data_IF_846448694387
#
_entry.id   IF_846448694387
#
_cell.length_a   1.000
_cell.length_b   1.000
_cell.length_c   1.000
_cell.angle_alpha   90.00
_cell.angle_beta   90.00
_cell.angle_gamma   90.00
#
_symmetry.space_group_name_H-M   'P 1'
#
loop_
_entity.id
_entity.type
_entity.pdbx_description
1 polymer ?
#
# COMPACT_ATOMS: atom_id res chain seq x y z
N UNK A 1 0.85 -7.04 2.18
CA UNK A 1 -0.38 -7.21 1.56
C UNK A 1 -0.02 -8.18 -0.09
N UNK A 2 -1.02 -8.80 -0.13
CA UNK A 2 -0.65 -9.04 -1.78
C UNK A 2 -0.68 -8.51 -2.83
N UNK A 3 0.11 -8.70 -4.25
CA UNK A 3 0.09 -8.11 -4.77
C UNK A 3 -0.88 -7.64 -5.69
N UNK A 4 -2.43 -8.30 -5.59
CA UNK A 4 -3.07 -7.86 -6.76
C UNK A 4 -3.35 -6.71 -5.79
N UNK A 5 -3.71 -6.55 -4.35
CA UNK A 5 -4.17 -5.83 -3.32
C UNK A 5 -3.49 -4.37 -3.59
N UNK A 6 -1.79 -4.18 -3.90
CA UNK A 6 -0.93 -3.71 -3.67
C UNK A 6 -1.33 -2.52 -5.33
N UNK A 7 -1.76 -3.66 -6.60
CA UNK A 7 -1.69 -3.06 -7.77
C UNK A 7 -2.79 -2.46 -7.46
N UNK A 8 -3.83 -2.75 -6.72
CA UNK A 8 -5.26 -2.17 -7.24
C UNK A 8 -5.11 -0.73 -6.34
N UNK A 9 -4.62 -0.84 -5.04
CA UNK A 9 -4.47 0.22 -4.70
C UNK A 9 -3.53 1.84 -5.11
N UNK A 10 -2.57 1.20 -6.00
CA UNK A 10 -1.75 2.21 -6.60
C UNK A 10 -2.45 2.37 -8.16
N UNK A 11 -3.36 1.94 -8.54
CA UNK A 11 -4.36 2.10 -9.50
C UNK A 11 -5.99 3.03 -9.24
N UNK A 12 -6.14 2.67 -7.85
CA UNK A 12 -6.75 3.46 -7.43
C UNK A 12 -6.51 4.82 -6.80
N UNK A 13 -5.76 4.81 -6.48
CA UNK A 13 -4.93 6.54 -6.27
C UNK A 13 -4.13 7.06 -7.33
N UNK A 14 -3.84 6.28 -8.27
CA UNK A 14 -3.32 7.01 -9.74
C UNK A 14 -4.65 7.60 -10.62
N UNK A 15 -5.73 6.51 -10.54
CA UNK A 15 -7.08 7.37 -10.92
C UNK A 15 -7.47 8.76 -9.91
N UNK A 16 -7.55 8.33 -8.78
CA UNK A 16 -8.04 9.43 -7.95
C UNK A 16 -6.98 11.11 -8.13
N UNK A 17 -5.96 11.00 -7.97
CA UNK A 17 -4.78 11.63 -8.50
C UNK A 17 -4.83 12.51 -10.03
N UNK A 18 -4.27 11.71 -11.09
CA UNK A 18 -4.33 12.20 -12.32
C UNK A 18 -5.67 11.38 -13.28
N UNK A 19 -6.06 10.57 -13.31
CA UNK A 19 -7.19 9.74 -14.09
C UNK A 19 -8.05 10.52 -14.90
N UNK A 20 -8.49 11.35 -14.50
CA UNK A 20 -9.41 12.95 -14.74
C UNK A 20 -8.55 13.53 -16.32
N UNK A 21 -7.09 13.77 -16.22
CA UNK A 21 -6.25 14.45 -17.05
C UNK A 21 -5.13 13.87 -17.70
N UNK A 22 -5.15 12.67 -17.77
CA UNK A 22 -4.28 11.70 -18.06
C UNK A 22 -5.10 10.24 -18.87
N UNK A 23 -5.83 9.90 -18.35
CA UNK A 23 -7.11 9.09 -18.36
C UNK A 23 -6.39 8.13 -18.09
N UNK A 24 -6.36 6.40 -18.93
CA UNK A 24 -6.03 5.45 -18.26
C UNK A 24 -4.58 4.96 -17.65
N UNK A 25 -3.90 6.28 -18.46
CA UNK A 25 -2.67 6.15 -17.94
C UNK A 25 -2.18 6.46 -16.30
N UNK A 26 -3.03 7.09 -15.79
CA UNK A 26 -2.67 7.30 -14.44
C UNK A 26 -2.67 5.95 -13.38
N UNK A 27 -4.06 5.08 -14.18
CA UNK A 27 -4.70 3.66 -13.46
C UNK A 27 -3.49 2.97 -13.89
N UNK A 28 -2.83 2.62 -15.54
CA UNK A 28 -1.57 1.74 -15.40
C UNK A 28 -0.33 2.01 -14.40
N UNK A 29 -0.19 3.39 -14.72
CA UNK A 29 1.23 4.07 -14.02
C UNK A 29 1.31 3.46 -12.19
N UNK A 30 0.13 3.99 -12.01
CA UNK A 30 -0.27 3.42 -10.56
C UNK A 30 -0.20 2.51 -9.65
N UNK A 31 -0.91 1.65 -10.69
CA UNK A 31 -0.68 0.14 -10.26
C UNK A 31 0.62 -0.33 -11.03
N UNK A 32 1.39 -0.03 -11.74
CA UNK A 32 2.88 -0.69 -11.94
C UNK A 32 3.80 0.11 -10.38
N UNK A 33 3.50 1.34 -10.22
CA UNK A 33 4.56 1.85 -8.97
C UNK A 33 4.01 1.42 -7.95
N UNK A 34 2.57 0.90 -7.58
CA UNK A 34 2.38 -0.44 -6.71
C UNK A 34 2.21 -1.46 -6.69
N UNK A 35 2.88 -1.82 -7.65
CA UNK A 35 4.10 -3.50 -7.79
C UNK A 35 5.21 -3.25 -8.02
N UNK A 36 6.20 -2.49 -7.50
CA UNK A 36 7.69 -1.86 -8.22
C UNK A 36 8.02 -2.15 -6.70
N UNK A 37 7.92 -2.11 -5.32
CA UNK A 37 8.60 -1.88 -4.06
C UNK A 37 8.67 -3.63 -4.22
N UNK A 38 7.62 -4.21 -3.88
CA UNK A 38 7.33 -5.88 -3.97
C UNK A 38 8.52 -6.53 -5.29
N UNK A 39 9.05 -6.27 -6.28
CA UNK A 39 9.60 -6.57 -7.05
C UNK A 39 10.89 -7.20 -6.90
N UNK A 40 11.29 -6.84 -5.48
CA UNK A 40 13.00 -7.10 -4.60
C UNK A 40 13.07 -8.65 -4.45
N UNK A 41 11.86 -8.96 -4.64
CA UNK A 41 11.70 -10.69 -4.21
C UNK A 41 12.33 -11.67 -5.45
N UNK A 42 12.27 -10.96 -7.23
CA UNK A 42 12.98 -11.02 -8.24
C UNK A 42 14.80 -11.46 -7.94
N UNK A 43 15.32 -10.69 -7.01
CA UNK A 43 16.67 -10.44 -6.41
C UNK A 43 17.17 -11.39 -5.25
N UNK A 44 17.64 -12.26 -5.78
CA UNK A 44 18.18 -13.40 -4.74
C UNK A 44 19.04 -12.84 -3.82
N UNK A 45 19.17 -12.62 -2.70
CA UNK A 45 20.38 -12.09 -1.85
C UNK A 45 21.34 -13.60 -0.92
N UNK A 46 20.95 -14.55 -1.93
CA UNK A 46 21.89 -15.83 -1.49
C UNK A 46 21.31 -16.78 -0.49
N UNK A 47 20.69 -15.83 0.82
CA UNK A 47 20.34 -17.23 1.63
C UNK A 47 18.58 -16.66 1.97
N UNK A 48 17.75 -17.75 2.36
CA UNK A 48 16.67 -17.13 2.94
C UNK A 48 15.91 -16.54 4.18
N UNK A 49 17.27 -16.15 5.20
CA UNK A 49 17.20 -15.14 6.22
C UNK A 49 17.37 -13.66 5.20
N UNK A 50 18.72 -13.69 4.11
CA UNK A 50 18.51 -12.40 4.07
C UNK A 50 17.51 -12.32 3.07
N UNK A 51 17.06 -13.38 2.44
CA UNK A 51 15.92 -12.49 1.55
C UNK A 51 15.12 -12.27 2.12
N UNK A 52 14.44 -12.70 3.31
CA UNK A 52 13.22 -12.30 4.42
C UNK A 52 13.31 -10.85 5.06
N UNK A 53 14.80 -10.89 5.13
CA UNK A 53 15.15 -9.35 6.19
C UNK A 53 15.29 -8.47 5.46
N UNK A 54 15.70 -8.56 3.80
CA UNK A 54 16.37 -7.44 3.19
C UNK A 54 15.00 -7.62 2.10
N UNK A 55 13.80 -8.05 2.05
CA UNK A 55 12.79 -8.41 1.22
C UNK A 55 12.18 -7.16 2.07
N UNK A 56 11.42 -5.99 1.76
CA UNK A 56 10.69 -5.32 2.44
C UNK A 56 12.09 -4.12 2.97
N UNK A 57 13.15 -4.35 2.32
CA UNK A 57 14.08 -3.10 3.44
C UNK A 57 14.20 -2.36 2.76
N UNK A 58 15.57 -2.00 1.82
CA UNK A 58 15.82 -0.57 0.66
C UNK A 58 14.59 -0.55 -0.37
N UNK A 59 14.21 -1.08 -1.23
CA UNK A 59 13.08 -1.25 -1.53
C UNK A 59 11.64 -0.45 -1.28
N UNK A 60 11.63 -0.81 0.32
CA UNK A 60 10.30 -0.03 1.15
C UNK A 60 10.32 1.12 1.65
N UNK A 61 11.87 1.43 1.53
CA UNK A 61 12.61 2.52 2.52
C UNK A 61 11.59 4.09 2.01
N UNK A 62 11.06 4.80 2.68
CA UNK A 62 10.27 6.12 2.39
C UNK A 62 11.13 6.88 1.63
N UNK A 63 12.63 6.84 2.18
CA UNK A 63 13.59 7.86 1.93
C UNK A 63 13.77 7.76 0.41
N UNK A 64 14.73 5.70 -0.04
CA UNK A 64 14.43 5.96 -1.09
C UNK A 64 13.09 5.87 -2.54
N UNK A 65 12.38 5.17 -2.06
CA UNK A 65 11.03 5.67 -2.79
C UNK A 65 10.89 7.27 -2.57
N UNK A 66 10.75 8.16 -2.30
CA UNK A 66 11.38 9.37 -2.34
C UNK A 66 11.63 10.38 -3.29
N UNK A 67 13.21 9.43 -3.46
CA UNK A 67 14.37 9.59 -4.13
C UNK A 67 14.20 9.53 -5.34
N UNK A 68 13.32 8.32 -5.42
CA UNK A 68 13.24 7.20 -6.94
C UNK A 68 11.91 8.46 -7.47
N UNK A 69 10.80 8.80 -6.50
CA UNK A 69 9.86 9.81 -7.29
C UNK A 69 10.33 10.19 -8.88
N UNK A 70 11.19 11.10 -8.29
CA UNK A 70 11.75 12.15 -9.80
C UNK A 70 11.71 11.64 -10.90
N UNK A 71 12.76 10.51 -10.35
CA UNK A 71 13.71 9.42 -11.94
C UNK A 71 12.02 8.85 -12.32
N UNK A 72 11.18 8.36 -11.50
CA UNK A 72 10.19 7.42 -12.57
C UNK A 72 9.28 8.48 -13.13
N UNK A 73 9.05 10.02 -12.63
CA UNK A 73 8.35 10.80 -13.55
C UNK A 73 8.91 11.17 -14.62
N UNK A 74 10.31 11.63 -14.63
CA UNK A 74 10.90 11.43 -15.44
C UNK A 74 11.07 10.59 -16.88
N UNK A 75 10.90 9.35 -16.48
CA UNK A 75 10.74 8.41 -17.12
C UNK A 75 9.00 7.84 -17.85
N UNK A 76 8.28 8.21 -17.01
CA UNK A 76 6.96 8.55 -17.40
C UNK A 76 6.86 9.48 -18.63
N UNK A 77 7.19 10.54 -18.14
CA UNK A 77 7.11 11.65 -19.01
C UNK A 77 7.91 11.64 -20.37
N UNK A 78 8.93 10.89 -20.55
CA UNK A 78 9.78 10.32 -21.75
C UNK A 78 8.84 9.46 -22.77
N UNK A 79 7.83 8.76 -21.81
CA UNK A 79 7.05 7.93 -22.99
C UNK A 79 5.31 8.88 -22.84
N UNK A 80 5.14 9.76 -22.11
CA UNK A 80 4.49 10.44 -22.31
C UNK A 80 4.27 11.88 -22.51
N UNK A 81 5.69 12.58 -23.32
CA UNK A 81 5.80 14.30 -23.26
C UNK A 81 4.78 14.99 -23.35
N UNK A 82 3.49 14.28 -24.25
CA UNK A 82 2.23 15.31 -24.10
C UNK A 82 1.69 15.72 -22.89
N UNK A 83 1.53 14.77 -21.51
CA UNK A 83 1.28 14.83 -20.08
C UNK A 83 2.26 15.76 -19.75
N UNK A 84 3.86 16.39 -19.48
CA UNK A 84 4.00 17.35 -19.41
C UNK A 84 3.72 18.02 -18.45
N UNK A 85 2.22 18.93 -18.60
CA UNK A 85 2.09 20.01 -17.98
C UNK A 85 1.06 19.53 -16.76
N UNK A 86 1.33 18.42 -16.26
CA UNK A 86 0.92 17.79 -15.32
C UNK A 86 1.64 17.41 -14.47
N UNK A 87 3.28 17.61 -14.75
CA UNK A 87 4.33 16.93 -13.83
C UNK A 87 4.54 16.60 -12.43
N UNK A 88 3.35 17.82 -11.50
CA UNK A 88 3.27 17.48 -10.91
C UNK A 88 2.88 16.77 -10.04
N UNK A 89 1.11 16.97 -10.76
CA UNK A 89 0.41 15.37 -10.44
C UNK A 89 1.44 14.09 -10.47
N UNK A 90 2.24 14.00 -11.66
CA UNK A 90 3.03 12.66 -11.94
C UNK A 90 3.74 12.36 -10.49
N UNK A 91 4.32 13.75 -10.13
CA UNK A 91 5.15 13.23 -9.09
C UNK A 91 4.50 12.97 -7.79
N UNK A 92 2.90 13.30 -7.43
CA UNK A 92 2.16 13.25 -6.48
C UNK A 92 1.45 11.73 -6.54
N UNK A 93 1.07 11.11 -7.79
CA UNK A 93 0.33 9.79 -8.33
C UNK A 93 1.97 8.65 -7.96
N UNK A 94 3.15 9.44 -8.22
CA UNK A 94 4.26 8.32 -8.15
C UNK A 94 4.66 7.70 -7.03
N UNK A 95 4.58 9.31 -6.03
CA UNK A 95 4.52 9.57 -4.52
C UNK A 95 3.94 8.79 -3.72
N UNK A 96 2.77 8.63 -3.72
CA UNK A 96 1.24 8.53 -3.02
C UNK A 96 1.34 7.01 -3.15
N UNK A 97 1.42 6.18 -4.72
CA UNK A 97 1.33 4.99 -4.94
C UNK A 97 2.55 3.97 -3.80
N UNK A 98 3.83 4.82 -4.22
CA UNK A 98 4.74 4.30 -3.43
C UNK A 98 4.49 4.32 -1.34
N UNK A 99 3.76 5.41 -1.50
CA UNK A 99 4.15 5.49 0.28
C UNK A 99 2.45 4.90 0.29
N UNK A 100 1.72 4.62 -0.22
CA UNK A 100 0.67 4.00 0.51
C UNK A 100 0.72 2.25 0.60
N UNK A 101 1.59 1.45 -0.69
CA UNK A 101 2.12 0.56 -0.25
C UNK A 101 2.50 0.01 0.54
N UNK A 102 3.76 0.89 1.01
CA UNK A 102 4.92 0.59 2.35
C UNK A 102 4.01 1.15 3.70
N UNK A 103 3.24 1.80 3.67
CA UNK A 103 2.37 1.87 4.74
C UNK A 103 1.23 0.75 4.63
N UNK A 104 0.83 -0.26 4.07
CA UNK A 104 -0.28 -1.00 4.06
C UNK A 104 0.66 -2.46 4.27
N UNK A 105 1.64 -2.42 3.82
CA UNK A 105 2.72 -3.77 4.22
C UNK A 105 3.21 -3.04 5.88
N UNK A 106 3.25 -2.51 6.04
CA UNK A 106 3.34 -2.01 7.75
C UNK A 106 2.03 -1.92 8.70
N UNK A 107 1.18 -2.37 7.88
CA UNK A 107 -0.28 -2.97 8.59
C UNK A 107 -0.19 -4.72 9.01
N UNK A 108 0.67 -5.18 7.98
CA UNK A 108 0.79 -6.45 8.09
C UNK A 108 2.12 -7.17 9.13
N UNK A 109 1.99 -8.17 9.47
CA UNK A 109 2.41 -8.78 10.74
C UNK A 109 4.39 -8.84 10.12
N UNK A 110 4.27 -8.98 8.93
CA UNK A 110 5.86 -8.96 8.07
C UNK A 110 7.00 -8.00 8.26
N UNK A 111 6.39 -7.04 9.04
CA UNK A 111 7.59 -6.38 9.27
C UNK A 111 7.77 -5.24 8.10
N UNK A 112 7.92 -4.35 8.25
CA UNK A 112 8.56 -3.21 6.99
C UNK A 112 9.84 -1.95 7.23
N UNK A 113 10.75 -2.01 6.82
CA UNK A 113 12.03 -1.20 7.32
C UNK A 113 11.84 -0.16 6.84
N UNK A 114 10.80 0.71 7.24
CA UNK A 114 10.37 2.26 6.26
C UNK A 114 11.24 3.34 6.49
N UNK A 115 12.14 3.03 7.64
CA UNK A 115 13.39 3.64 7.51
C UNK A 115 14.69 3.69 7.17
N UNK A 116 14.95 2.76 6.78
CA UNK A 116 16.09 2.23 5.57
C UNK A 116 16.68 3.15 5.32
N UNK A 117 17.99 3.36 5.71
CA UNK A 117 19.39 2.72 6.51
C UNK A 117 19.36 3.09 8.00
N UNK A 118 18.59 3.73 7.89
CA UNK A 118 18.54 3.92 9.97
C UNK A 118 18.03 3.06 10.91
N UNK A 119 18.86 2.53 12.15
CA UNK A 119 19.04 1.56 12.64
C UNK A 119 17.66 1.32 13.46
N UNK A 120 16.49 1.24 12.93
CA UNK A 120 14.89 1.25 13.26
C UNK A 120 14.30 -0.24 13.59
N UNK A 121 13.97 -0.23 14.35
CA UNK A 121 13.12 -1.61 14.12
C UNK A 121 11.97 -2.16 12.64
N UNK A 122 11.77 -3.02 12.12
CA UNK A 122 10.65 -2.74 11.08
C UNK A 122 9.78 -2.85 12.17
N UNK A 123 8.41 -1.86 11.38
CA UNK A 123 7.14 -1.91 11.44
C UNK A 123 6.47 -2.50 11.34
N UNK A 124 5.57 -3.56 11.98
CA UNK A 124 4.59 -4.30 11.94
C UNK A 124 3.43 -4.19 12.64
N UNK A 125 2.76 -3.13 12.37
CA UNK A 125 0.96 -2.80 13.70
C UNK A 125 0.36 -4.26 13.24
N UNK A 126 0.38 -5.25 12.31
CA UNK A 126 -0.73 -6.44 12.72
C UNK A 126 -1.99 -6.06 12.94
N UNK A 127 -2.22 -5.13 11.86
CA UNK A 127 -3.81 -4.58 11.86
C UNK A 127 -4.70 -5.54 10.80
N UNK A 128 -4.21 -5.83 9.64
CA UNK A 128 -4.52 -6.46 8.84
C UNK A 128 -4.20 -7.82 8.69
N UNK A 129 -4.80 -8.59 7.60
CA UNK A 129 -4.63 -9.41 7.09
C UNK A 129 -4.29 -9.80 5.88
N UNK A 130 -2.88 -10.08 5.44
CA UNK A 130 -2.54 -10.26 3.78
C UNK A 130 -3.18 -9.91 2.38
N UNK A 131 -4.04 -11.54 2.83
CA UNK A 131 -5.51 -11.25 1.79
C UNK A 131 -6.33 -10.67 2.59
N UNK A 132 -6.85 -9.54 2.83
CA UNK A 132 -8.11 -9.41 3.44
C UNK A 132 -9.24 -8.96 2.38
N UNK A 133 -10.37 -9.71 1.98
CA UNK A 133 -11.31 -9.09 1.16
C UNK A 133 -12.13 -8.04 1.92
N UNK A 134 -12.11 -8.00 2.87
CA UNK A 134 -13.00 -6.68 3.43
C UNK A 134 -12.17 -5.16 2.78
N UNK A 135 -10.77 -5.19 3.14
CA UNK A 135 -10.13 -3.88 2.66
C UNK A 135 -9.88 -4.23 1.01
N UNK A 136 -10.28 -5.43 0.15
CA UNK A 136 -9.39 -5.14 -1.40
C UNK A 136 -10.34 -5.33 -1.91
N UNK A 137 -11.47 -6.15 -1.69
CA UNK A 137 -12.59 -6.28 -3.01
C UNK A 137 -13.38 -5.00 -3.20
N UNK A 138 -13.92 -3.86 -1.96
CA UNK A 138 -14.07 -2.22 -2.67
C UNK A 138 -12.93 -1.90 -3.14
N UNK A 139 -11.90 -1.69 -2.94
CA UNK A 139 -10.71 -1.38 -3.47
C UNK A 139 -10.70 -1.75 -5.05
N UNK A 140 -10.69 -3.10 -5.46
CA UNK A 140 -10.67 -3.54 -6.66
C UNK A 140 -12.10 -3.20 -7.47
N UNK A 141 -13.17 -3.42 -6.87
CA UNK A 141 -14.33 -2.80 -7.54
C UNK A 141 -14.18 -1.77 -7.96
N UNK A 142 -14.02 -0.25 -7.34
CA UNK A 142 -13.40 1.15 -7.76
C UNK A 142 -12.83 0.77 -9.14
N UNK A 143 -11.52 0.03 -8.84
CA UNK A 143 -10.56 0.16 -10.18
C UNK A 143 -11.34 -0.49 -11.25
N UNK A 144 -12.50 -1.61 -10.74
CA UNK A 144 -12.99 -2.33 -12.18
C UNK A 144 -13.95 -1.29 -12.83
N UNK A 145 -14.75 -0.46 -12.26
CA UNK A 145 -15.63 0.39 -12.32
C UNK A 145 -14.93 1.31 -13.17
N UNK A 146 -13.99 1.98 -12.68
CA UNK A 146 -12.90 2.74 -13.74
C UNK A 146 -12.75 2.31 -15.31
N UNK A 147 -12.30 0.93 -15.11
CA UNK A 147 -12.05 0.03 -16.37
C UNK A 147 -13.35 0.13 -17.28
N UNK A 148 -14.46 -0.12 -16.34
CA UNK A 148 -15.77 -0.68 -17.39
C UNK A 148 -16.78 0.76 -18.15
N UNK A 149 -16.31 1.34 -17.03
CA UNK A 149 -17.36 2.39 -17.54
C UNK A 149 -17.04 3.56 -18.16
N UNK A 150 -17.71 4.29 -18.93
CA UNK A 150 -16.97 5.28 -19.73
C UNK A 150 -16.92 6.79 -18.87
N UNK A 151 -15.53 6.78 -19.79
CA UNK A 151 -14.64 7.92 -19.15
C UNK A 151 -15.41 9.32 -19.46
N UNK A 152 -16.62 9.47 -20.20
CA UNK A 152 -17.36 10.72 -20.86
C UNK A 152 -17.86 10.95 -19.45
N UNK A 153 -18.42 10.70 -18.33
CA UNK A 153 -19.08 10.96 -17.67
C UNK A 153 -17.89 10.94 -16.53
N UNK A 154 -18.23 11.37 -15.26
CA UNK A 154 -17.60 11.46 -13.75
C UNK A 154 -17.73 10.09 -12.91
N UNK A 155 -18.83 9.07 -13.47
CA UNK A 155 -18.88 7.93 -12.38
C UNK A 155 -17.96 7.03 -12.26
N UNK A 156 -16.98 6.73 -13.09
CA UNK A 156 -16.44 5.63 -12.87
C UNK A 156 -15.74 6.23 -12.03
N UNK A 157 -14.82 7.92 -11.50
CA UNK A 157 -14.08 8.68 -11.03
C UNK A 157 -14.82 8.42 -9.59
N UNK A 158 -15.69 9.15 -9.62
CA UNK A 158 -16.67 8.70 -8.69
C UNK A 158 -16.99 7.70 -7.57
N UNK A 159 -17.04 6.23 -8.52
CA UNK A 159 -17.08 5.10 -7.69
C UNK A 159 -15.91 4.66 -7.15
N UNK A 160 -14.55 5.06 -7.69
CA UNK A 160 -13.50 4.68 -7.79
C UNK A 160 -13.32 5.26 -5.98
N UNK A 161 -13.08 6.38 -6.40
CA UNK A 161 -13.14 7.40 -4.85
C UNK A 161 -13.87 7.08 -3.62
N UNK A 162 -15.12 6.54 -3.72
CA UNK A 162 -15.86 5.77 -3.11
C UNK A 162 -15.23 4.93 -2.61
N UNK A 163 -15.32 3.92 -3.14
CA UNK A 163 -14.52 2.38 -2.78
C UNK A 163 -13.20 3.25 -2.17
N UNK A 164 -12.35 3.49 -2.74
CA UNK A 164 -10.92 4.05 -2.07
C UNK A 164 -11.25 4.46 -0.74
N UNK A 165 -12.40 5.20 -0.50
CA UNK A 165 -12.79 6.10 0.58
C UNK A 165 -13.18 4.75 2.08
N UNK A 166 -13.97 4.28 0.95
CA UNK A 166 -14.42 2.80 2.13
C UNK A 166 -13.57 1.91 2.58
N UNK A 167 -12.20 1.74 1.74
CA UNK A 167 -11.42 0.24 2.36
C UNK A 167 -10.00 1.74 3.23
N UNK A 168 -10.10 2.77 3.07
CA UNK A 168 -9.55 3.77 3.77
C UNK A 168 -9.91 3.90 4.79
N UNK A 169 -11.87 3.79 5.57
CA UNK A 169 -12.39 3.59 6.27
C UNK A 169 -12.46 2.54 7.32
N UNK A 170 -12.07 1.03 6.41
CA UNK A 170 -12.22 -0.04 6.96
C UNK A 170 -10.75 0.39 7.98
N UNK A 171 -9.39 0.75 7.56
CA UNK A 171 -8.27 0.91 7.57
C UNK A 171 -8.76 1.45 8.88
N UNK A 172 -8.86 2.64 9.54
CA UNK A 172 -9.04 2.92 10.73
C UNK A 172 -9.98 2.56 11.72
N UNK A 173 -10.98 1.49 11.06
CA UNK A 173 -11.33 0.95 12.03
C UNK A 173 -10.57 -0.56 12.38
N UNK A 174 -9.74 -0.86 11.91
CA UNK A 174 -8.89 -2.56 11.67
C UNK A 174 -7.68 -1.80 12.75
N UNK A 175 -7.53 -0.27 12.87
CA UNK A 175 -6.83 -0.09 13.83
C UNK A 175 -7.12 0.15 15.07
N UNK A 176 -8.53 0.32 15.05
CA UNK A 176 -9.10 0.61 16.72
C UNK A 176 -9.77 -0.89 17.21
N UNK A 177 -9.99 -1.67 15.99
CA UNK A 177 -10.22 -3.24 16.80
C UNK A 177 -8.92 -3.58 17.14
N UNK A 178 -8.11 -3.54 16.40
CA UNK A 178 -6.49 -3.50 17.21
C UNK A 178 -6.24 -3.53 18.80
N UNK A 179 -6.52 -2.04 18.89
CA UNK A 179 -5.69 -1.68 20.16
C UNK A 179 -7.07 -2.23 21.11
N UNK A 180 -8.20 -2.02 20.61
CA UNK A 180 -9.62 -2.85 21.81
C UNK A 180 -9.16 -4.58 21.83
N UNK A 181 -8.65 -5.05 21.02
CA UNK A 181 -8.15 -7.03 21.17
C UNK A 181 -7.44 -6.86 22.19
N UNK A 182 -5.86 -5.87 21.80
CA UNK A 182 -4.75 -5.78 22.92
C UNK A 182 -5.04 -5.14 24.51
N UNK A 183 -5.97 -4.36 23.93
CA UNK A 183 -6.42 -4.05 26.22
C UNK A 183 -7.19 -5.46 26.35
N UNK A 184 -8.18 -6.07 26.16
CA UNK A 184 -8.51 -7.23 26.26
C UNK A 184 -7.66 -8.05 26.41
N UNK A 185 -6.92 -8.78 25.87
CA UNK A 185 -5.73 -9.76 26.10
C UNK A 185 -4.25 -9.26 27.05
N UNK A 186 -4.44 -8.13 27.22
CA UNK A 186 -3.14 -7.75 28.40
C UNK A 186 -4.30 -7.94 29.73
N UNK A 187 -5.49 -7.38 29.63
CA UNK A 187 -6.56 -7.47 30.83
C UNK A 187 -6.52 -8.59 31.30
N UNK A 188 -6.82 -9.56 30.66
CA UNK A 188 -6.94 -11.00 30.71
C UNK A 188 -5.80 -11.81 31.33
N UNK A 189 -4.39 -11.32 30.29
CA UNK A 189 -3.16 -12.39 31.20
C UNK A 189 -3.10 -11.66 32.49
N UNK A 190 -3.15 -10.13 32.79
CA UNK A 190 -2.63 -9.43 34.03
C UNK A 190 -3.91 -10.82 34.74
N UNK A 191 -5.30 -10.51 35.05
CA UNK A 191 -6.25 -11.15 35.62
C UNK A 191 -5.79 -12.68 35.88
N UNK A 192 -5.24 -13.19 34.92
CA UNK A 192 -4.29 -14.75 35.03
C UNK A 192 -3.39 -14.79 36.04
N UNK A 193 -2.75 -13.86 35.75
CA UNK A 193 -1.00 -13.54 36.69
C UNK A 193 -0.37 -14.29 36.04
N UNK A 194 -0.52 -14.27 34.27
CA UNK A 194 0.81 -14.60 33.53
C UNK A 194 1.68 -13.54 33.22
N UNK A 195 2.51 -13.82 33.16
CA UNK A 195 3.42 -13.00 32.64
C UNK A 195 4.05 -12.95 31.31
N UNK A 196 4.56 -11.92 31.23
CA UNK A 196 4.92 -12.06 28.89
C UNK A 196 5.57 -11.37 29.00
N UNK A 197 6.70 -11.37 28.00
CA UNK A 197 7.87 -10.31 27.39
C UNK A 197 7.63 -9.31 26.40
N UNK A 198 6.66 -10.01 25.75
CA UNK A 198 6.26 -9.55 24.65
C UNK A 198 4.74 -10.15 24.50
N UNK A 199 3.90 -9.22 23.63
CA UNK A 199 2.56 -9.66 23.25
C UNK A 199 2.21 -9.23 21.56
N UNK A 200 2.16 -10.39 20.88
CA UNK A 200 1.74 -10.20 19.48
C UNK A 200 0.31 -11.08 19.05
N UNK A 201 -1.07 -10.01 18.99
CA UNK A 201 -1.83 -9.99 18.45
C UNK A 201 -1.72 -10.18 17.17
N UNK A 202 -2.43 -10.87 16.35
CA UNK A 202 -2.33 -10.95 14.71
C UNK A 202 -4.34 -11.49 14.44
N UNK A 203 -4.89 -10.20 13.08
CA UNK A 203 -5.66 -10.91 12.59
C UNK A 203 -5.81 -12.30 12.24
N UNK A 204 -6.92 -13.26 12.26
CA UNK A 204 -6.80 -14.55 11.73
C UNK A 204 -7.23 -14.42 10.14
N UNK A 205 -7.23 -15.09 9.38
CA UNK A 205 -7.63 -15.53 8.13
C UNK A 205 -9.36 -15.76 8.55
N UNK A 206 -10.08 -15.42 7.94
CA UNK A 206 -11.70 -15.55 7.94
C UNK A 206 -12.46 -16.53 8.87
#
# INVERSE_FOLDING_TARGET
>A
MDTVTQIGLGAAVGEAVLGRQVGRRALLWGGICGLLPDLDVLVPLGDAVRNFTYHRGPSHSLFVLAAFTPLMVYWILKVHPQTVLHRTRWMWLVFLAFVTHVLLDCLTVYGTQIFWPLPTPPVMWSTLFIIDPAYSLPLLSGVLAVIIMSRKTTRGHTVNTACLAISTVYHFWSIGAKIHVESVARESLRRQGIGYSALLTTPTAF
#
